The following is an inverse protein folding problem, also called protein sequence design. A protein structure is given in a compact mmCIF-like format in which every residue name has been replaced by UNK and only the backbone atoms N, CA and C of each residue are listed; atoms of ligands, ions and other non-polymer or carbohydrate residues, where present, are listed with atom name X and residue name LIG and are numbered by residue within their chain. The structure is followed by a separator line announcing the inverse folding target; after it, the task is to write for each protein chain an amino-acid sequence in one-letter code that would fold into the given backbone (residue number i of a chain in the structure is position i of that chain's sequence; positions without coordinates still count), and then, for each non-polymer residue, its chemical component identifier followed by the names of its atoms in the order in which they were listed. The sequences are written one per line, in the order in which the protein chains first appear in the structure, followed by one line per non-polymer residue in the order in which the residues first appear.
data_IF_356407809012
#
_entry.id   IF_356407809012
#
_cell.length_a   1.000
_cell.length_b   1.000
_cell.length_c   1.000
_cell.angle_alpha   90.00
_cell.angle_beta   90.00
_cell.angle_gamma   90.00
#
_symmetry.space_group_name_H-M   'P 1'
#
loop_
_entity.id
_entity.type
_entity.pdbx_description
1 polymer ?
#
# COMPACT_ATOMS: atom_id res chain seq x y z
N UNK A 1 -16.72 10.30 10.54
CA UNK A 1 -15.33 10.53 10.47
C UNK A 1 -13.90 9.48 9.96
N UNK A 2 -13.82 9.74 8.69
CA UNK A 2 -12.65 8.18 8.76
C UNK A 2 -10.97 8.95 8.15
N UNK A 3 -10.08 8.93 8.26
CA UNK A 3 -8.62 8.49 7.98
C UNK A 3 -8.48 8.32 6.63
N UNK A 4 -7.66 8.60 6.04
CA UNK A 4 -7.84 8.53 4.43
C UNK A 4 -6.16 8.33 3.93
N UNK A 5 -5.46 7.84 2.64
CA UNK A 5 -4.43 7.89 2.37
C UNK A 5 -3.72 9.43 2.00
N UNK A 6 -4.70 10.98 2.15
CA UNK A 6 -4.57 12.05 1.37
C UNK A 6 -3.03 12.53 0.53
N UNK A 7 -2.51 11.49 0.03
CA UNK A 7 -1.08 11.57 -0.98
C UNK A 7 -1.59 11.20 -2.41
N UNK A 8 -2.46 10.96 -2.54
CA UNK A 8 -3.01 10.95 -4.12
C UNK A 8 -3.71 11.90 -5.00
N UNK A 9 -3.21 12.85 -6.01
CA UNK A 9 -3.90 13.79 -6.50
C UNK A 9 -5.09 13.18 -7.14
N UNK A 10 -5.41 11.67 -7.77
CA UNK A 10 -6.83 11.47 -8.23
C UNK A 10 -7.26 10.83 -7.13
N UNK A 11 -6.63 9.57 -6.80
CA UNK A 11 -7.32 8.16 -6.10
C UNK A 11 -7.30 8.65 -4.47
N UNK A 12 -8.15 8.16 -3.39
CA UNK A 12 -7.62 8.14 -2.21
C UNK A 12 -8.27 6.40 -1.59
N UNK A 13 -7.53 6.26 -0.31
CA UNK A 13 -7.68 5.02 0.12
C UNK A 13 -8.58 5.49 1.58
N UNK A 14 -9.75 5.06 2.07
CA UNK A 14 -10.29 5.73 3.51
C UNK A 14 -9.50 4.13 4.31
N UNK A 15 -9.58 4.38 5.60
CA UNK A 15 -9.19 3.46 6.46
C UNK A 15 -10.02 2.59 6.66
N UNK A 16 -11.03 2.44 5.72
CA UNK A 16 -12.27 1.18 5.66
C UNK A 16 -11.90 0.15 4.40
N UNK A 17 -10.83 0.38 3.43
CA UNK A 17 -10.13 -0.14 2.61
C UNK A 17 -11.00 0.28 1.32
N UNK A 18 -11.97 1.60 1.15
CA UNK A 18 -12.42 1.79 0.12
C UNK A 18 -11.30 2.90 -0.52
N UNK A 19 -11.55 2.65 -2.03
CA UNK A 19 -10.66 3.51 -3.20
C UNK A 19 -11.60 4.13 -3.88
N UNK A 20 -11.44 5.02 -3.63
CA UNK A 20 -12.72 6.29 -4.88
C UNK A 20 -11.22 7.26 -5.30
N UNK A 21 -12.13 7.79 -6.58
CA UNK A 21 -11.96 9.11 -6.89
C UNK A 21 -12.05 10.16 -5.89
N UNK A 22 -11.82 11.04 -5.94
CA UNK A 22 -11.78 12.25 -4.78
C UNK A 22 -13.60 13.07 -4.96
N UNK A 23 -14.00 13.04 -6.59
CA UNK A 23 -15.20 13.28 -6.57
C UNK A 23 -16.30 12.91 -5.69
N UNK A 24 -15.96 11.06 -5.31
CA UNK A 24 -16.83 10.40 -4.46
C UNK A 24 -16.42 9.94 -2.81
N UNK A 25 -15.23 11.28 -2.67
CA UNK A 25 -15.27 11.13 -1.16
C UNK A 25 -15.94 12.26 -0.20
N UNK A 26 -16.80 11.92 0.74
CA UNK A 26 -17.36 12.85 1.32
C UNK A 26 -16.94 13.84 2.03
N UNK A 27 -17.35 14.82 2.84
CA UNK A 27 -16.51 15.81 3.69
C UNK A 27 -16.31 14.77 4.71
N UNK A 28 -16.95 14.20 5.52
CA UNK A 28 -16.02 12.78 6.42
C UNK A 28 -15.03 12.04 6.88
N UNK A 29 -14.29 12.62 4.88
CA UNK A 29 -12.82 11.55 4.29
C UNK A 29 -13.07 10.67 4.28
N UNK A 30 -14.50 9.70 4.24
CA UNK A 30 -14.77 8.48 3.97
C UNK A 30 -15.35 8.57 2.35
N UNK A 31 -14.81 7.36 1.70
CA UNK A 31 -15.35 6.94 0.02
C UNK A 31 -16.83 6.76 0.61
N UNK A 32 -17.68 7.40 -0.70
CA UNK A 32 -18.71 6.88 -0.48
C UNK A 32 -19.06 5.54 -1.04
N UNK A 33 -19.98 4.14 -0.25
CA UNK A 33 -19.67 2.49 -0.87
C UNK A 33 -20.47 2.82 -2.04
N UNK A 34 -21.37 3.58 -2.38
CA UNK A 34 -22.12 3.61 -3.71
C UNK A 34 -21.62 4.74 -4.86
N UNK A 35 -20.63 5.24 -4.58
CA UNK A 35 -19.80 5.84 -5.84
C UNK A 35 -19.27 5.37 -6.85
N UNK A 36 -19.52 5.81 -8.40
CA UNK A 36 -19.50 4.90 -9.58
C UNK A 36 -17.55 4.95 -8.81
N UNK A 37 -16.90 5.18 -8.73
CA UNK A 37 -15.53 5.16 -8.61
C UNK A 37 -15.04 4.57 -7.42
N UNK A 38 -15.96 3.97 -6.95
CA UNK A 38 -15.91 3.24 -5.57
C UNK A 38 -15.32 1.98 -5.28
N UNK A 39 -14.24 1.45 -5.67
CA UNK A 39 -13.92 -0.15 -4.76
C UNK A 39 -13.03 -0.33 -3.65
N UNK A 40 -13.59 -1.76 -3.00
CA UNK A 40 -13.33 -1.65 -1.21
C UNK A 40 -11.78 -2.79 -1.43
N UNK A 41 -11.04 -2.80 -1.45
CA UNK A 41 -10.07 -3.67 -1.19
C UNK A 41 -9.12 -3.64 -2.96
N UNK A 42 -9.03 -3.20 -3.29
CA UNK A 42 -9.32 -3.25 -4.89
C UNK A 42 -7.28 -3.23 -5.16
N UNK A 43 -7.00 -4.63 -5.49
CA UNK A 43 -5.82 -4.97 -5.56
C UNK A 43 -4.73 -4.64 -7.27
N UNK A 44 -6.13 -4.30 -8.34
CA UNK A 44 -6.14 -4.27 -10.22
C UNK A 44 -4.55 -3.53 -10.27
N UNK A 45 -3.87 -2.97 -9.69
CA UNK A 45 -2.67 -2.97 -10.11
C UNK A 45 -1.41 -3.71 -9.09
N UNK A 46 -1.70 -4.59 -8.65
CA UNK A 46 -0.66 -5.39 -7.82
C UNK A 46 -0.20 -6.58 -8.22
N UNK A 47 0.67 -7.44 -8.28
CA UNK A 47 1.41 -8.20 -8.88
C UNK A 47 1.27 -9.42 -7.62
N UNK A 48 1.68 -10.30 -7.77
CA UNK A 48 1.36 -11.73 -7.04
C UNK A 48 2.69 -11.47 -6.07
N UNK A 49 3.63 -10.66 -5.83
CA UNK A 49 4.77 -10.46 -4.95
C UNK A 49 4.37 -9.09 -3.96
N UNK A 50 2.72 -8.91 -4.08
CA UNK A 50 2.02 -7.86 -3.37
C UNK A 50 2.78 -6.83 -3.36
N UNK A 51 3.19 -6.38 -4.21
CA UNK A 51 3.41 -4.75 -5.38
C UNK A 51 3.31 -4.52 -6.40
N UNK A 52 2.46 -2.91 -6.06
CA UNK A 52 1.90 -2.47 -6.96
C UNK A 52 2.28 -1.35 -7.61
N UNK A 53 2.26 -0.87 -8.85
CA UNK A 53 2.42 0.39 -9.61
C UNK A 53 1.95 1.44 -8.86
N UNK A 54 -0.18 1.73 -8.04
CA UNK A 54 -0.57 2.48 -7.69
C UNK A 54 -0.26 2.27 -6.45
N UNK A 55 0.17 3.91 -5.08
CA UNK A 55 0.39 3.65 -4.17
C UNK A 55 -1.21 3.28 -3.47
N UNK A 56 -2.12 4.00 -3.99
CA UNK A 56 -3.18 3.60 -2.94
C UNK A 56 -4.12 2.34 -3.60
N UNK A 57 -3.78 1.64 -4.69
CA UNK A 57 -3.87 0.24 -5.11
C UNK A 57 -3.32 -0.73 -4.00
N UNK A 58 -2.12 -0.67 -3.56
CA UNK A 58 -0.86 -1.14 -2.20
C UNK A 58 -2.16 -1.23 -0.79
N UNK A 59 -2.30 0.49 -0.69
CA UNK A 59 -2.92 0.70 0.47
C UNK A 59 -4.28 0.07 0.64
N UNK A 60 -5.14 -0.11 -0.43
CA UNK A 60 -6.44 -0.48 -0.36
C UNK A 60 -6.12 -2.04 -0.37
N UNK A 61 -5.17 -2.81 -0.88
CA UNK A 61 -5.13 -4.36 -1.24
C UNK A 61 -4.80 -4.63 -0.03
N UNK A 62 -3.93 -3.91 0.95
CA UNK A 62 -3.11 -4.35 1.86
C UNK A 62 -4.49 -4.33 3.61
N UNK A 63 -5.19 -3.93 3.01
CA UNK A 63 -6.25 -3.41 3.88
C UNK A 63 -7.61 -5.12 3.81
N UNK A 64 -7.43 -5.81 2.71
CA UNK A 64 -8.21 -7.27 2.80
C UNK A 64 -7.80 -7.96 4.25
N UNK A 65 -9.45 -8.21 4.48
CA UNK A 65 -8.67 -9.61 5.45
C UNK A 65 -8.25 -10.33 5.32
N UNK A 66 -8.20 -10.98 4.04
CA UNK A 66 -7.16 -12.28 3.00
C UNK A 66 -5.88 -11.44 3.46
N UNK A 67 -5.30 -10.84 3.96
CA UNK A 67 -4.13 -10.38 3.64
C UNK A 67 -3.50 -10.35 5.68
N UNK A 68 -4.16 -10.15 6.31
CA UNK A 68 -4.30 -10.77 7.81
C UNK A 68 -3.03 -11.86 8.18
N UNK A 69 -2.68 -12.83 7.69
CA UNK A 69 -1.64 -13.37 8.08
C UNK A 69 -0.65 -13.46 7.65
N UNK A 70 -0.30 -12.90 6.18
CA UNK A 70 1.08 -11.94 5.21
C UNK A 70 1.42 -10.71 6.27
N UNK A 71 0.32 -10.12 7.45
CA UNK A 71 0.69 -8.84 7.36
C UNK A 71 1.10 -9.10 9.04
N UNK A 72 0.83 -10.04 9.34
CA UNK A 72 1.42 -10.55 11.08
C UNK A 72 2.10 -11.45 10.55
N UNK A 73 3.00 -12.08 9.84
CA UNK A 73 4.01 -12.05 9.66
C UNK A 73 4.90 -11.18 9.34
N UNK A 74 5.03 -10.30 8.19
CA UNK A 74 5.18 -8.74 8.26
C UNK A 74 5.67 -8.23 9.72
N UNK A 75 4.75 -8.26 10.38
CA UNK A 75 5.11 -7.18 11.84
C UNK A 75 6.15 -7.98 12.47
N UNK A 76 5.94 -9.67 12.42
CA UNK A 76 7.34 -10.61 12.97
C UNK A 76 8.11 -10.46 12.62
N UNK A 77 8.51 -10.40 11.55
CA UNK A 77 10.00 -9.85 11.19
C UNK A 77 10.67 -8.72 11.30
N UNK A 78 9.42 -7.77 11.58
CA UNK A 78 9.47 -6.32 11.62
C UNK A 78 9.97 -6.23 13.40
N UNK A 79 9.99 -6.33 13.79
CA UNK A 79 9.76 -6.70 15.42
C UNK A 79 11.13 -6.98 16.01
N UNK A 80 11.52 -7.75 14.86
CA UNK A 80 13.20 -8.48 14.81
C UNK A 80 14.06 -7.64 14.68
N UNK A 81 13.70 -6.60 13.90
CA UNK A 81 14.31 -5.66 13.47
C UNK A 81 14.64 -4.37 14.65
N UNK A 82 15.95 -4.01 14.69
CA UNK A 82 15.87 -2.32 15.16
C UNK A 82 15.23 -1.17 14.88
N UNK A 83 13.91 -1.38 14.20
CA UNK A 83 13.53 -0.41 13.78
C UNK A 83 12.59 0.38 14.58
N UNK A 84 12.89 1.71 14.99
CA UNK A 84 11.71 2.68 15.77
C UNK A 84 10.39 2.91 15.46
N UNK A 85 10.21 3.21 13.76
CA UNK A 85 8.95 3.52 13.21
C UNK A 85 7.86 2.17 14.06
N UNK A 86 7.83 1.62 13.92
CA UNK A 86 7.54 0.39 14.74
C UNK A 86 6.32 0.66 16.03
N UNK A 87 6.87 1.59 16.65
CA UNK A 87 6.62 1.95 18.22
C UNK A 87 4.83 2.98 17.68
N UNK A 88 4.85 3.51 16.61
CA UNK A 88 4.08 4.05 16.52
C UNK A 88 3.22 3.77 15.72
N UNK A 89 2.81 2.20 15.26
CA UNK A 89 1.99 1.86 14.25
C UNK A 89 0.86 1.18 15.10
N UNK A 90 -0.36 1.49 15.16
CA UNK A 90 -1.35 1.33 16.20
C UNK A 90 -2.37 0.54 15.59
N UNK A 91 -2.53 0.66 13.84
CA UNK A 91 -3.35 -0.62 13.72
C UNK A 91 -3.25 -0.79 12.22
N UNK A 92 -3.71 -1.54 11.23
CA UNK A 92 -3.69 -1.96 9.92
C UNK A 92 -3.74 -0.98 8.93
N UNK A 93 -4.42 -0.07 9.32
CA UNK A 93 -4.15 1.11 8.26
C UNK A 93 -3.12 1.85 8.35
N UNK A 94 -2.48 2.26 9.31
CA UNK A 94 -1.07 3.17 9.35
C UNK A 94 -0.13 2.04 8.88
N UNK A 95 -0.35 0.38 9.62
CA UNK A 95 0.93 -0.39 8.65
C UNK A 95 0.73 -0.35 7.51
N UNK A 96 -0.20 -0.43 6.51
CA UNK A 96 -0.28 -0.26 4.92
C UNK A 96 0.45 1.19 4.62
N UNK A 97 -0.16 1.88 5.34
CA UNK A 97 -0.19 3.48 4.82
C UNK A 97 1.76 3.41 5.10
N UNK A 98 2.25 2.59 6.16
CA UNK A 98 3.76 3.36 5.65
C UNK A 98 4.38 1.65 4.90
N UNK A 99 3.84 0.42 5.12
CA UNK A 99 4.52 -0.32 4.16
C UNK A 99 4.54 -0.19 2.38
N UNK A 100 3.21 0.32 1.96
CA UNK A 100 3.07 0.37 0.64
C UNK A 100 4.01 1.86 0.55
N UNK A 101 4.59 2.61 1.18
CA UNK A 101 5.72 4.11 0.54
C UNK A 101 6.85 3.25 0.29
N UNK A 102 7.21 3.76 -0.45
CA UNK A 102 8.43 3.52 -1.19
C UNK A 102 9.94 3.82 -0.39
N UNK A 103 10.91 3.09 0.16
CA UNK A 103 11.84 3.21 1.07
C UNK A 103 13.23 2.69 0.19
N UNK A 104 14.33 3.16 0.85
CA UNK A 104 15.59 3.05 0.32
C UNK A 104 15.87 1.39 0.24
N UNK A 105 15.44 0.60 0.65
CA UNK A 105 15.18 -1.07 0.07
C UNK A 105 14.93 -0.86 -0.82
N UNK A 106 13.90 0.04 -1.96
CA UNK A 106 13.58 -0.35 -3.30
C UNK A 106 14.44 0.08 -4.37
N UNK A 107 15.38 0.72 -4.05
CA UNK A 107 16.13 1.69 -4.74
C UNK A 107 17.68 0.92 -4.97
N UNK A 108 18.10 0.96 -6.02
CA UNK A 108 19.58 -0.07 -6.45
C UNK A 108 20.30 1.21 -7.20
N UNK A 109 21.33 1.41 -6.79
CA UNK A 109 22.57 2.44 -7.65
C UNK A 109 21.71 3.82 -7.69
N UNK A 110 22.53 4.80 -6.55
CA UNK A 110 22.26 6.16 -6.78
C UNK A 110 20.80 6.73 -6.94
N UNK A 111 19.87 6.19 -6.57
CA UNK A 111 17.93 6.35 -6.41
C UNK A 111 17.48 5.51 -7.35
N UNK A 112 18.14 4.44 -8.41
CA UNK A 112 17.15 3.79 -9.23
C UNK A 112 16.36 2.79 -8.62
N UNK A 113 15.11 3.40 -8.70
CA UNK A 113 14.08 1.68 -8.20
C UNK A 113 14.64 0.86 -8.49
N UNK A 114 14.67 -0.38 -8.14
CA UNK A 114 14.80 -2.13 -8.64
C UNK A 114 13.42 -2.87 -9.49
N UNK A 115 12.45 -1.76 -9.15
CA UNK A 115 11.38 -2.24 -10.28
C UNK A 115 10.66 -1.01 -10.39
N UNK A 116 10.36 0.12 -11.15
CA UNK A 116 10.02 1.35 -11.83
C UNK A 116 8.57 1.46 -11.82
N UNK A 117 8.10 0.55 -12.07
CA UNK A 117 6.46 -0.35 -12.30
C UNK A 117 5.88 -0.63 -10.57
N UNK A 118 6.69 -1.45 -10.11
CA UNK A 118 6.00 -1.51 -9.33
C UNK A 118 6.75 -1.79 -7.89
N UNK A 119 6.79 -0.69 -7.53
CA UNK A 119 7.53 0.07 -6.69
C UNK A 119 7.15 -0.07 -4.57
N UNK A 120 5.39 0.15 -4.71
CA UNK A 120 4.82 -0.33 -3.55
C UNK A 120 4.32 -1.32 -3.10
N UNK A 121 4.81 -1.84 -2.06
CA UNK A 121 4.76 -2.81 -1.77
C UNK A 121 4.40 -3.75 -0.14
N UNK A 122 3.58 -4.33 0.33
CA UNK A 122 2.93 -4.61 1.41
C UNK A 122 3.27 -5.99 2.20
N UNK A 123 4.09 -6.83 1.20
CA UNK A 123 4.62 -7.94 1.35
C UNK A 123 5.80 -8.00 2.30
N UNK A 124 6.23 -9.04 2.47
CA UNK A 124 7.49 -9.45 3.20
C UNK A 124 8.72 -9.11 2.42
N UNK A 125 8.52 -9.52 0.84
CA UNK A 125 10.28 -9.38 0.32
C UNK A 125 9.59 -7.73 -0.05
N UNK A 126 11.21 -6.71 0.17
CA UNK A 126 11.23 -5.94 -0.87
C UNK A 126 11.02 -6.19 -2.60
N UNK A 127 10.45 -5.16 -3.39
CA UNK A 127 10.37 -5.22 -4.39
C UNK A 127 11.75 -6.11 -5.17
N UNK A 128 11.60 -7.07 -5.74
CA UNK A 128 12.92 -7.53 -6.69
C UNK A 128 13.22 -6.69 -7.82
N UNK A 129 14.73 -7.12 -8.43
CA UNK A 129 15.03 -6.45 -9.82
C UNK A 129 13.43 -6.71 -10.98
N UNK A 130 13.02 -6.01 -11.35
CA UNK A 130 12.31 -6.00 -12.53
C UNK A 130 13.37 -6.92 -13.55
N UNK A 131 12.40 -8.18 -13.75
CA UNK A 131 13.14 -9.05 -14.70
C UNK A 131 13.66 -8.15 -16.05
N UNK A 132 14.95 -8.44 -16.02
CA UNK A 132 15.94 -7.72 -17.43
C UNK A 132 15.09 -8.56 -18.47
N UNK A 133 13.94 -7.66 -18.96
CA UNK A 133 13.68 -8.15 -20.84
C UNK A 133 14.70 -8.29 -21.32
N UNK A 134 15.13 -9.35 -22.07
CA UNK A 134 16.06 -10.06 -22.82
C UNK A 134 14.79 -9.71 -24.09
N UNK A 135 14.83 -8.68 -25.05
CA UNK A 135 14.21 -8.36 -25.86
C UNK A 135 14.94 -9.91 -26.93
#
# INVERSE_FOLDING_TARGET
QCRNSVQGPSLIVDERGYLCSRKDLSASGCCHSDGETTHRYNCESCQVNNCCSIYENCVSCCLDPKQKELLREVLNVWRTAPNVILKSITDQFELCLTKCRTSSKSVWHENSYKDNKYKHCFGLTSPEFAPFNRN
#
